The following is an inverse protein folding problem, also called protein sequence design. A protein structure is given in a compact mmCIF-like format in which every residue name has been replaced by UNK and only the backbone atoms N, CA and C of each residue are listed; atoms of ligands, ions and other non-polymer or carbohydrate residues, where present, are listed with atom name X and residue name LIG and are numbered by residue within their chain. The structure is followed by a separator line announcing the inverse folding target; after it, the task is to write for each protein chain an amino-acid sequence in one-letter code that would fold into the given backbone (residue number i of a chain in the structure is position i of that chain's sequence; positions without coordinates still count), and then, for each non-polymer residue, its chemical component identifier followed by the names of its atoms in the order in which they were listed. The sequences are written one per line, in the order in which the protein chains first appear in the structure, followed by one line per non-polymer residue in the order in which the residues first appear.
data_IF_014112703724
#
_entry.id   IF_014112703724
#
_cell.length_a   1.000
_cell.length_b   1.000
_cell.length_c   1.000
_cell.angle_alpha   90.00
_cell.angle_beta   90.00
_cell.angle_gamma   90.00
#
_symmetry.space_group_name_H-M   'P 1'
#
loop_
_entity.id
_entity.type
_entity.pdbx_description
1 polymer ?
#
# COMPACT_ATOMS: atom_id res chain seq x y z
N UNK A 1 -21.91 23.52 23.45
CA UNK A 1 -21.24 22.83 22.79
C UNK A 1 -20.44 21.53 23.89
N UNK A 2 -20.98 20.65 23.88
CA UNK A 2 -20.41 19.36 24.69
C UNK A 2 -19.20 19.18 24.57
N UNK A 3 -18.20 19.30 24.77
CA UNK A 3 -16.71 18.88 24.58
C UNK A 3 -16.13 17.99 24.80
N UNK A 4 -17.84 17.04 25.11
CA UNK A 4 -17.05 15.26 25.28
C UNK A 4 -17.03 14.86 23.39
N UNK A 5 -18.21 14.87 23.05
CA UNK A 5 -18.45 15.00 21.81
C UNK A 5 -17.06 15.02 20.45
N UNK A 6 -15.78 15.76 21.01
CA UNK A 6 -15.33 16.09 20.13
C UNK A 6 -13.86 15.14 20.38
N UNK A 7 -13.92 14.57 21.43
CA UNK A 7 -13.30 13.46 21.93
C UNK A 7 -13.22 11.96 21.09
N UNK A 8 -14.47 11.80 20.51
CA UNK A 8 -14.69 10.86 20.21
C UNK A 8 -14.86 10.75 18.30
N UNK A 9 -14.88 11.98 17.90
CA UNK A 9 -15.24 12.25 16.53
C UNK A 9 -13.69 11.64 15.85
N UNK A 10 -13.40 11.40 14.88
CA UNK A 10 -12.04 10.96 14.18
C UNK A 10 -11.66 11.95 13.95
N UNK A 11 -10.20 12.14 13.78
CA UNK A 11 -9.62 13.30 13.57
C UNK A 11 -9.64 14.19 12.18
N UNK A 12 -9.66 15.57 12.72
CA UNK A 12 -10.46 15.80 11.04
C UNK A 12 -9.59 15.62 9.80
N UNK A 13 -8.17 15.02 9.83
CA UNK A 13 -7.27 14.52 8.85
C UNK A 13 -8.62 13.16 8.36
N UNK A 14 -8.99 12.26 8.88
CA UNK A 14 -9.79 11.26 8.44
C UNK A 14 -11.43 11.54 7.83
N UNK A 15 -11.74 13.09 8.32
CA UNK A 15 -12.99 13.62 7.40
C UNK A 15 -12.32 14.47 6.03
N UNK A 16 -11.17 15.02 6.05
CA UNK A 16 -10.67 14.92 4.77
C UNK A 16 -10.41 14.17 3.80
N UNK A 17 -9.33 13.15 4.19
CA UNK A 17 -9.11 11.99 3.60
C UNK A 17 -10.32 11.35 3.03
N UNK A 18 -11.67 10.71 3.94
CA UNK A 18 -12.93 10.60 3.51
C UNK A 18 -13.38 11.49 2.65
N UNK A 19 -13.39 12.85 2.48
CA UNK A 19 -14.54 13.32 1.09
C UNK A 19 -13.08 13.54 0.33
N UNK A 20 -12.23 13.22 0.46
CA UNK A 20 -11.13 13.38 -0.61
C UNK A 20 -11.32 12.19 -1.57
N UNK A 21 -11.44 10.94 -0.66
CA UNK A 21 -11.33 9.38 -1.46
C UNK A 21 -12.73 9.02 -1.99
N UNK A 22 -13.60 9.65 -0.58
CA UNK A 22 -15.03 8.68 -0.73
C UNK A 22 -15.88 10.05 -0.81
N UNK A 23 -16.00 11.13 -1.96
CA UNK A 23 -16.94 12.00 -1.41
C UNK A 23 -18.58 12.15 -1.40
N UNK A 24 -19.08 12.86 -0.48
CA UNK A 24 -20.24 12.68 -0.19
C UNK A 24 -21.42 12.15 -0.84
N UNK A 25 -21.65 13.38 -1.94
CA UNK A 25 -22.40 13.21 -3.17
C UNK A 25 -22.36 11.87 -3.80
N UNK A 26 -21.01 11.56 -3.93
CA UNK A 26 -20.86 9.97 -4.63
C UNK A 26 -21.37 8.59 -3.58
N UNK A 27 -20.81 9.05 -2.23
CA UNK A 27 -21.20 7.21 -1.51
C UNK A 27 -22.99 7.74 -1.48
N UNK A 28 -23.42 8.60 -1.60
CA UNK A 28 -25.13 8.78 -1.30
C UNK A 28 -25.39 7.92 -2.76
N UNK A 29 -24.62 8.03 -3.87
CA UNK A 29 -25.34 7.28 -5.04
C UNK A 29 -25.34 5.81 -5.11
N UNK A 30 -24.30 5.67 -3.94
CA UNK A 30 -23.64 3.59 -3.66
C UNK A 30 -24.89 2.56 -3.88
N UNK A 31 -24.85 1.79 -4.42
CA UNK A 31 -25.76 0.65 -3.37
C UNK A 31 -24.90 0.09 -2.54
N UNK A 32 -25.34 0.38 -1.43
CA UNK A 32 -24.85 -0.45 0.06
C UNK A 32 -25.52 -1.12 0.73
N UNK A 33 -26.95 -1.60 -0.20
CA UNK A 33 -27.57 -2.71 0.54
C UNK A 33 -27.19 -4.08 0.82
N UNK A 34 -25.85 -4.51 0.30
CA UNK A 34 -25.51 -5.85 0.99
C UNK A 34 -23.98 -5.18 1.23
N UNK A 35 -23.45 -6.57 1.43
CA UNK A 35 -21.67 -6.88 1.99
C UNK A 35 -20.97 -6.94 0.44
N UNK A 36 -21.53 -7.92 -0.43
CA UNK A 36 -20.76 -7.83 -1.78
C UNK A 36 -21.02 -6.33 -2.40
N UNK A 37 -22.52 -5.42 -2.55
CA UNK A 37 -22.34 -4.53 -2.91
C UNK A 37 -21.47 -3.13 -2.65
N UNK A 38 -20.68 -3.14 -1.30
CA UNK A 38 -20.08 -2.45 -0.59
C UNK A 38 -18.66 -3.60 -1.10
N UNK A 39 -18.48 -4.28 -1.07
CA UNK A 39 -17.35 -4.88 -1.78
C UNK A 39 -16.85 -4.32 -3.36
N UNK A 40 -18.12 -4.00 -4.05
CA UNK A 40 -18.00 -3.59 -5.63
C UNK A 40 -17.75 -2.40 -5.35
N UNK A 41 -18.21 -1.43 -4.50
CA UNK A 41 -18.18 -0.31 -4.53
C UNK A 41 -17.21 0.26 -3.85
N UNK A 42 -16.34 -0.38 -3.10
CA UNK A 42 -15.08 -0.35 -2.52
C UNK A 42 -14.06 -0.40 -3.97
N UNK A 43 -14.02 -1.76 -4.56
CA UNK A 43 -12.94 -1.75 -5.47
C UNK A 43 -12.70 -0.57 -6.29
N UNK A 44 -14.19 -0.06 -6.92
CA UNK A 44 -14.46 1.01 -7.75
C UNK A 44 -13.85 2.26 -7.30
N UNK A 45 -14.15 3.09 -5.91
CA UNK A 45 -13.34 3.74 -5.52
C UNK A 45 -11.74 3.28 -4.62
N UNK A 46 -11.59 2.15 -5.27
CA UNK A 46 -9.90 2.20 -4.63
C UNK A 46 -9.65 1.94 -3.24
N UNK A 47 -10.80 1.61 -2.46
CA UNK A 47 -10.61 1.91 -1.06
C UNK A 47 -10.67 0.54 -0.42
N UNK A 48 -10.45 0.19 0.46
CA UNK A 48 -10.79 -1.27 1.44
C UNK A 48 -12.64 -0.87 2.12
N UNK A 49 -13.30 -1.91 1.64
CA UNK A 49 -14.29 -2.40 2.06
C UNK A 49 -14.88 -1.90 3.59
N UNK A 50 -14.01 -2.08 4.36
CA UNK A 50 -14.23 -1.27 6.04
C UNK A 50 -13.88 0.08 6.10
N UNK A 51 -13.00 0.79 4.98
CA UNK A 51 -13.16 2.32 5.46
C UNK A 51 -14.52 2.56 4.83
N UNK A 52 -14.97 2.08 3.57
CA UNK A 52 -16.54 2.44 2.92
C UNK A 52 -17.31 2.44 3.66
N UNK A 53 -17.86 1.16 4.42
CA UNK A 53 -18.36 0.69 5.75
C UNK A 53 -18.28 2.05 6.85
N UNK A 54 -17.23 2.30 7.38
CA UNK A 54 -17.23 3.71 8.26
C UNK A 54 -17.38 5.08 7.79
N UNK A 55 -17.57 5.27 6.15
CA UNK A 55 -17.48 6.59 6.07
C UNK A 55 -19.09 6.39 5.69
N UNK A 56 -19.54 5.30 5.31
CA UNK A 56 -21.42 5.23 5.01
C UNK A 56 -22.20 5.50 6.39
N UNK A 57 -21.94 4.98 7.63
CA UNK A 57 -21.89 4.82 8.92
C UNK A 57 -22.09 6.62 9.40
N UNK A 58 -20.89 7.04 9.26
CA UNK A 58 -20.86 8.65 9.29
C UNK A 58 -21.76 9.53 8.95
N UNK A 59 -21.52 8.78 7.60
CA UNK A 59 -22.52 9.90 6.38
C UNK A 59 -24.20 9.30 7.47
N UNK A 60 -24.44 8.57 8.09
CA UNK A 60 -25.68 7.81 8.18
C UNK A 60 -26.57 7.08 7.70
N UNK A 61 -25.80 6.73 6.65
CA UNK A 61 -25.97 5.73 5.31
C UNK A 61 -26.37 4.07 5.61
N UNK A 62 -25.97 3.90 7.04
CA UNK A 62 -25.45 2.89 7.31
C UNK A 62 -25.56 2.42 8.58
N UNK A 63 -27.14 1.89 9.50
CA UNK A 63 -27.09 1.60 11.08
C UNK A 63 -26.16 1.61 11.75
N UNK A 64 -26.09 1.40 12.60
CA UNK A 64 -25.11 1.25 13.70
C UNK A 64 -24.81 -0.53 13.35
N UNK A 65 -25.51 -1.15 13.65
CA UNK A 65 -26.20 -2.64 14.07
C UNK A 65 -25.75 -3.32 12.58
N UNK A 66 -25.74 -2.78 11.43
CA UNK A 66 -25.70 -3.17 10.34
C UNK A 66 -24.03 -2.67 10.07
N UNK A 67 -23.63 -1.83 10.39
CA UNK A 67 -22.52 -1.32 9.98
C UNK A 67 -21.16 -2.23 11.25
N UNK A 68 -21.67 -2.60 12.25
CA UNK A 68 -21.14 -3.27 12.93
C UNK A 68 -21.15 -5.49 12.48
N UNK A 69 -22.22 -5.42 12.05
CA UNK A 69 -22.47 -6.80 11.32
C UNK A 69 -21.20 -6.48 10.12
N UNK A 70 -21.68 -6.18 9.13
CA UNK A 70 -20.51 -5.70 8.14
C UNK A 70 -19.03 -5.93 8.08
N UNK A 71 -18.48 -5.10 9.22
CA UNK A 71 -17.04 -4.82 10.00
C UNK A 71 -16.96 -6.23 11.17
N UNK A 72 -17.50 -6.96 11.09
CA UNK A 72 -17.40 -8.35 11.99
C UNK A 72 -16.89 -8.81 10.81
N UNK A 73 -17.83 -9.25 9.65
CA UNK A 73 -17.74 -10.48 8.67
C UNK A 73 -16.32 -10.15 7.60
N UNK A 74 -16.10 -9.14 7.72
CA UNK A 74 -15.14 -8.26 6.17
C UNK A 74 -14.02 -8.77 7.77
N UNK A 75 -13.81 -8.19 8.93
CA UNK A 75 -12.89 -8.94 9.94
C UNK A 75 -12.45 -10.31 9.83
N UNK A 76 -13.79 -11.02 10.11
CA UNK A 76 -13.02 -12.76 10.28
C UNK A 76 -12.85 -13.22 9.02
N UNK A 77 -13.19 -12.36 7.02
CA UNK A 77 -12.51 -12.94 6.23
C UNK A 77 -11.38 -12.25 5.84
N UNK A 78 -10.71 -11.36 6.50
CA UNK A 78 -9.26 -10.59 6.58
C UNK A 78 -8.40 -12.03 7.12
N UNK A 79 -8.89 -12.12 8.03
CA UNK A 79 -8.27 -13.01 9.16
C UNK A 79 -7.80 -14.48 8.45
N UNK A 80 -9.06 -14.85 7.70
CA UNK A 80 -9.31 -16.13 7.17
C UNK A 80 -8.19 -16.17 5.95
N UNK A 81 -7.81 -15.15 5.36
CA UNK A 81 -6.72 -15.06 4.08
C UNK A 81 -5.40 -15.88 4.31
N UNK A 82 -5.18 -17.09 3.76
CA UNK A 82 -3.96 -17.74 3.73
C UNK A 82 -2.71 -16.34 3.64
N UNK A 83 -1.99 -16.58 4.97
CA UNK A 83 -0.65 -15.56 4.80
C UNK A 83 0.10 -15.80 3.59
N UNK A 84 0.50 -15.22 2.77
CA UNK A 84 0.81 -15.34 1.53
C UNK A 84 2.66 -15.48 2.61
N UNK A 85 3.48 -16.34 2.14
CA UNK A 85 4.70 -16.51 2.42
C UNK A 85 5.58 -15.63 2.12
N UNK A 86 6.02 -14.64 3.04
CA UNK A 86 6.89 -13.28 2.66
C UNK A 86 8.36 -14.22 1.84
N UNK A 87 8.50 -14.04 0.32
CA UNK A 87 9.96 -14.06 0.19
C UNK A 87 10.50 -13.01 -0.23
N UNK A 88 11.85 -13.44 0.86
CA UNK A 88 12.72 -12.61 1.17
C UNK A 88 13.25 -11.94 0.04
N UNK A 89 13.21 -10.39 0.15
CA UNK A 89 13.63 -10.16 -1.09
C UNK A 89 14.95 -10.06 -1.39
N UNK A 90 15.65 -10.62 -2.75
CA UNK A 90 17.02 -10.87 -3.30
C UNK A 90 17.48 -9.81 -2.96
N UNK A 91 18.97 -9.15 -2.55
CA UNK A 91 19.25 -8.42 -2.38
C UNK A 91 19.60 -7.23 -3.61
N UNK A 92 19.44 -7.86 -4.60
CA UNK A 92 19.64 -7.64 -6.21
C UNK A 92 18.50 -6.65 -6.59
N UNK A 93 17.28 -6.77 -6.09
CA UNK A 93 16.17 -6.15 -6.07
C UNK A 93 15.84 -5.20 -5.10
N UNK A 94 16.66 -4.99 -3.80
CA UNK A 94 16.59 -3.70 -3.37
C UNK A 94 17.91 -2.82 -3.83
N UNK A 95 18.92 -2.97 -4.54
CA UNK A 95 20.14 -2.15 -5.49
C UNK A 95 18.89 -1.64 -6.46
N UNK A 96 18.16 -2.51 -7.17
CA UNK A 96 17.54 -2.00 -8.11
C UNK A 96 16.63 -0.93 -8.40
N UNK A 97 15.71 -1.35 -6.61
CA UNK A 97 14.23 -0.69 -6.42
C UNK A 97 14.84 1.07 -6.03
N UNK A 98 16.08 0.77 -5.01
CA UNK A 98 16.12 2.36 -4.45
C UNK A 98 17.14 3.08 -5.49
N UNK A 99 17.93 2.46 -5.98
CA UNK A 99 19.02 2.88 -6.86
C UNK A 99 18.31 3.83 -8.49
N UNK A 100 17.51 3.03 -8.13
CA UNK A 100 16.84 2.95 -9.67
C UNK A 100 17.23 2.53 -10.84
N UNK A 101 16.71 2.52 -12.02
CA UNK A 101 17.17 1.44 -12.90
C UNK A 101 18.34 1.94 -13.99
N UNK A 102 17.91 3.78 -14.02
CA UNK A 102 18.78 4.25 -15.14
C UNK A 102 20.43 4.60 -14.88
N UNK A 103 20.25 4.75 -13.41
CA UNK A 103 21.68 4.90 -12.42
C UNK A 103 22.21 3.64 -12.63
N UNK A 104 21.82 2.59 -12.33
CA UNK A 104 22.24 1.11 -11.95
C UNK A 104 22.66 0.92 -12.89
N UNK A 105 22.28 1.39 -14.39
CA UNK A 105 23.17 1.09 -15.83
C UNK A 105 24.19 1.56 -15.59
N UNK A 106 24.18 2.97 -15.17
CA UNK A 106 25.62 3.98 -15.41
C UNK A 106 26.49 3.25 -14.87
N UNK A 107 26.16 2.99 -12.95
CA UNK A 107 27.19 2.91 -12.69
C UNK A 107 27.93 1.31 -12.65
N UNK A 108 26.85 0.30 -13.67
CA UNK A 108 27.40 -1.00 -13.94
C UNK A 108 28.36 -0.83 -15.24
N UNK A 109 28.26 0.10 -16.01
CA UNK A 109 29.05 0.31 -17.50
C UNK A 109 29.73 0.91 -16.82
N UNK A 110 30.26 2.01 -15.82
CA UNK A 110 31.61 2.38 -15.08
C UNK A 110 32.68 0.99 -14.61
N UNK A 111 32.18 -0.31 -13.80
CA UNK A 111 32.55 -1.26 -13.42
C UNK A 111 33.05 -1.72 -14.92
N UNK A 112 32.23 -2.11 -16.32
CA UNK A 112 32.77 -2.90 -17.58
C UNK A 112 33.52 -1.71 -17.97
N UNK A 113 33.78 -0.49 -18.03
CA UNK A 113 35.28 0.24 -18.29
C UNK A 113 36.23 0.55 -17.77
N UNK A 114 36.01 0.20 -16.53
CA UNK A 114 37.02 -0.22 -15.53
C UNK A 114 37.42 0.83 -14.84
N UNK A 115 36.31 1.59 -14.59
CA UNK A 115 36.24 3.67 -14.08
C UNK A 115 36.15 3.27 -12.02
N UNK A 116 35.73 2.20 -12.09
CA UNK A 116 35.00 1.47 -11.02
C UNK A 116 35.33 0.11 -10.83
N UNK A 117 35.80 -0.22 -9.83
CA UNK A 117 36.08 -1.71 -8.85
C UNK A 117 34.65 -2.21 -8.76
N UNK A 118 34.66 -3.77 -9.20
CA UNK A 118 33.79 -3.82 -8.55
C UNK A 118 33.04 -3.67 -7.35
N UNK A 119 34.07 -3.90 -5.90
CA UNK A 119 34.32 -3.77 -4.89
C UNK A 119 34.03 -2.55 -4.38
N UNK A 120 34.25 -1.50 -4.86
CA UNK A 120 33.80 -0.20 -5.19
C UNK A 120 31.84 -0.39 -5.34
N UNK A 121 31.82 -0.60 -6.29
CA UNK A 121 30.51 -0.79 -6.07
C UNK A 121 29.74 -1.35 -5.92
N UNK A 122 29.93 -2.47 -5.05
CA UNK A 122 29.55 -3.47 -4.04
C UNK A 122 28.76 -2.21 -2.68
N UNK A 123 30.06 -1.46 -2.53
CA UNK A 123 30.49 -0.77 -1.22
C UNK A 123 29.40 0.66 -0.94
N UNK A 124 29.26 1.25 -2.22
CA UNK A 124 29.01 2.53 -2.61
C UNK A 124 27.78 2.49 -3.06
N UNK A 125 27.26 1.73 -4.09
CA UNK A 125 26.03 1.79 -4.68
C UNK A 125 24.91 0.36 -4.44
N UNK A 126 26.13 -0.84 -3.83
CA UNK A 126 25.44 -1.95 -3.32
C UNK A 126 25.33 -1.51 -2.21
N UNK A 127 25.53 -0.92 -1.10
CA UNK A 127 25.56 -0.04 0.42
C UNK A 127 25.81 -1.77 1.05
N UNK A 128 27.12 -2.53 0.66
CA UNK A 128 27.61 -3.63 1.20
C UNK A 128 26.08 -4.71 1.24
N UNK A 129 24.97 -4.66 0.61
CA UNK A 129 24.10 -5.43 0.04
C UNK A 129 23.94 -6.64 -0.64
N UNK A 130 25.11 -6.72 -1.71
CA UNK A 130 25.43 -7.49 -2.76
C UNK A 130 26.72 -7.81 -2.69
N UNK A 131 27.37 -8.35 -3.13
CA UNK A 131 29.08 -8.51 -3.68
C UNK A 131 29.13 -9.32 -5.03
N UNK A 132 30.92 -8.62 -5.20
CA UNK A 132 30.81 -9.00 -6.80
C UNK A 132 30.01 -9.73 -7.56
N UNK A 133 30.06 -11.11 -7.33
CA UNK A 133 29.41 -12.32 -7.67
C UNK A 133 27.81 -12.57 -8.08
N UNK A 134 27.10 -11.19 -7.65
CA UNK A 134 25.91 -10.81 -7.80
C UNK A 134 25.81 -9.92 -8.73
N UNK A 135 26.87 -9.27 -9.27
CA UNK A 135 26.63 -8.42 -10.04
C UNK A 135 25.93 -8.32 -11.56
N UNK A 136 26.17 -10.02 -12.29
CA UNK A 136 25.29 -10.20 -13.29
C UNK A 136 24.33 -10.56 -13.27
N UNK A 137 23.99 -11.01 -12.29
CA UNK A 137 22.52 -10.99 -11.65
C UNK A 137 21.74 -9.51 -11.24
N UNK A 138 22.55 -8.64 -10.87
CA UNK A 138 21.96 -7.26 -11.08
C UNK A 138 21.73 -7.03 -12.49
N UNK A 139 22.99 -6.74 -12.72
CA UNK A 139 22.97 -6.43 -14.92
C UNK A 139 21.63 -7.39 -15.37
N UNK A 140 21.39 -8.52 -15.02
CA UNK A 140 20.21 -9.28 -15.66
C UNK A 140 19.06 -8.24 -15.53
N UNK A 141 18.57 -7.90 -13.86
CA UNK A 141 17.48 -7.51 -13.50
C UNK A 141 17.68 -5.93 -13.80
N UNK A 142 18.28 -5.44 -14.19
CA UNK A 142 17.96 -4.14 -14.62
C UNK A 142 18.54 -3.59 -15.94
N UNK A 143 18.58 -5.33 -17.07
CA UNK A 143 18.36 -4.92 -18.34
C UNK A 143 17.37 -4.29 -19.00
#
# INVERSE_FOLDING_TARGET
MDTTTLRDAPPPEYAIVGEMLMPEQLVRSLDLSSLDAIQHAADELKVTPSALVVRAQGLKLLGWDVACEHLRELGEAFRGRPKKQARQPKPVNAVRKYNGRRFTRAMLAAVDDGAMSPGEFCRVVGARKIKPEDLDELGRAVG
#
